data_IF_392894753002
#
_entry.id   IF_392894753002
#
_cell.length_a   1.000
_cell.length_b   1.000
_cell.length_c   1.000
_cell.angle_alpha   90.00
_cell.angle_beta   90.00
_cell.angle_gamma   90.00
#
_symmetry.space_group_name_H-M   'P 1'
#
loop_
_entity.id
_entity.type
_entity.pdbx_description
1 polymer ?
#
# COMPACT_ATOMS: atom_id res chain seq x y z
N UNK A 1 -13.43 -29.41 19.29
CA UNK A 1 -12.75 -28.46 19.21
C UNK A 1 -11.91 -29.03 20.56
N UNK A 2 -10.40 -28.40 19.98
CA UNK A 2 -9.51 -28.84 20.82
C UNK A 2 -9.01 -27.83 21.85
N UNK A 3 -9.36 -28.09 22.85
CA UNK A 3 -8.64 -26.80 24.00
C UNK A 3 -7.81 -25.80 23.86
N UNK A 4 -7.47 -24.33 23.61
CA UNK A 4 -6.65 -23.71 23.81
C UNK A 4 -5.44 -24.34 24.80
N UNK A 5 -4.30 -24.29 23.98
CA UNK A 5 -3.18 -24.28 24.34
C UNK A 5 -2.75 -23.67 26.15
N UNK A 6 -3.11 -22.02 25.67
CA UNK A 6 -3.14 -21.43 27.07
C UNK A 6 -3.94 -21.73 27.91
N UNK A 7 -5.54 -22.27 27.82
CA UNK A 7 -5.92 -22.73 28.95
C UNK A 7 -6.04 -24.31 29.07
N UNK A 8 -5.47 -24.96 28.68
CA UNK A 8 -4.48 -26.58 28.94
C UNK A 8 -3.62 -25.78 29.93
N UNK A 9 -2.30 -25.10 29.92
CA UNK A 9 -1.66 -24.36 30.32
C UNK A 9 -2.24 -23.82 31.85
N UNK A 10 -3.17 -23.35 32.06
CA UNK A 10 -3.39 -22.57 33.13
C UNK A 10 -4.16 -23.90 34.07
N UNK A 11 -4.97 -24.80 32.74
CA UNK A 11 -5.66 -26.24 34.09
C UNK A 11 -4.63 -26.84 34.67
N UNK A 12 -3.36 -27.80 33.83
CA UNK A 12 -2.46 -28.01 34.64
C UNK A 12 -1.64 -27.11 35.46
N UNK A 13 -1.28 -25.79 35.50
CA UNK A 13 -1.04 -25.10 36.71
C UNK A 13 -1.54 -25.60 38.18
N UNK A 14 -3.10 -25.21 37.70
CA UNK A 14 -4.06 -25.36 39.04
C UNK A 14 -4.19 -26.86 39.28
N UNK A 15 -3.54 -28.03 38.96
CA UNK A 15 -3.96 -29.22 38.69
C UNK A 15 -5.43 -29.69 38.52
N UNK A 16 -5.89 -28.71 37.61
CA UNK A 16 -7.35 -29.06 36.98
C UNK A 16 -7.38 -30.01 36.37
N UNK A 17 -8.11 -31.27 36.10
CA UNK A 17 -7.95 -31.92 35.23
C UNK A 17 -8.95 -31.57 34.16
N UNK A 18 -9.26 -31.69 33.16
CA UNK A 18 -9.31 -31.24 32.16
C UNK A 18 -11.07 -31.77 32.12
N UNK A 19 -11.62 -33.20 32.49
CA UNK A 19 -12.44 -33.59 32.74
C UNK A 19 -13.44 -33.63 34.36
N UNK A 20 -13.22 -32.66 34.65
CA UNK A 20 -13.21 -32.27 36.54
C UNK A 20 -13.04 -31.14 37.18
N UNK A 21 -14.36 -30.59 37.73
CA UNK A 21 -14.37 -29.45 38.50
C UNK A 21 -13.50 -29.29 39.36
N UNK A 22 -12.91 -28.04 39.52
CA UNK A 22 -12.14 -27.49 41.04
C UNK A 22 -12.15 -28.12 42.31
N UNK A 23 -11.50 -28.55 42.62
CA UNK A 23 -11.72 -29.11 43.89
C UNK A 23 -12.70 -28.31 45.10
N UNK A 24 -12.58 -26.77 45.01
CA UNK A 24 -13.52 -26.03 46.06
C UNK A 24 -13.69 -24.82 45.39
N UNK A 25 -14.57 -23.72 46.12
CA UNK A 25 -14.20 -22.78 45.63
C UNK A 25 -13.27 -21.57 45.93
N UNK A 26 -11.85 -21.80 46.37
CA UNK A 26 -10.91 -21.03 46.46
C UNK A 26 -9.89 -21.57 44.98
N UNK A 27 -9.98 -22.47 44.59
CA UNK A 27 -9.18 -22.94 43.40
C UNK A 27 -10.22 -22.69 42.10
N UNK A 28 -11.15 -22.73 42.51
CA UNK A 28 -12.02 -21.89 41.24
C UNK A 28 -11.89 -20.50 40.94
N UNK A 29 -12.02 -19.65 42.58
CA UNK A 29 -11.59 -18.14 42.10
C UNK A 29 -10.11 -18.35 41.33
N UNK A 30 -8.98 -18.89 41.75
CA UNK A 30 -8.28 -18.93 41.12
C UNK A 30 -8.30 -18.97 39.65
N UNK A 31 -8.90 -19.34 39.21
CA UNK A 31 -8.90 -20.29 38.00
C UNK A 31 -10.00 -18.81 36.86
N UNK A 32 -10.62 -18.40 37.88
CA UNK A 32 -11.45 -17.69 37.23
C UNK A 32 -10.76 -16.21 36.83
N UNK A 33 -10.25 -16.00 38.21
CA UNK A 33 -8.80 -14.74 37.69
C UNK A 33 -8.15 -15.21 36.80
N UNK A 34 -7.66 -16.44 36.88
CA UNK A 34 -6.41 -16.58 35.56
C UNK A 34 -7.10 -16.52 33.97
N UNK A 35 -8.20 -17.22 33.74
CA UNK A 35 -8.78 -16.72 32.74
C UNK A 35 -9.33 -15.47 32.46
N UNK A 36 -9.89 -14.48 33.01
CA UNK A 36 -10.29 -13.27 33.24
C UNK A 36 -9.17 -12.23 32.84
N UNK A 37 -7.79 -12.56 33.28
CA UNK A 37 -6.35 -11.54 33.27
C UNK A 37 -6.01 -12.19 31.74
N UNK A 38 -6.32 -13.55 31.32
CA UNK A 38 -5.84 -13.98 29.94
C UNK A 38 -6.88 -12.88 28.83
N UNK A 39 -8.44 -13.14 29.40
CA UNK A 39 -9.36 -12.43 28.15
C UNK A 39 -8.79 -10.83 28.37
N UNK A 40 -8.51 -9.91 29.20
CA UNK A 40 -8.01 -8.59 29.36
C UNK A 40 -6.72 -8.32 29.03
N UNK A 41 -5.65 -9.27 28.69
CA UNK A 41 -4.70 -9.63 28.21
C UNK A 41 -4.96 -9.47 26.72
N UNK A 42 -5.42 -10.25 25.90
CA UNK A 42 -6.12 -10.51 24.82
C UNK A 42 -6.94 -9.15 24.03
N UNK A 43 -7.93 -8.69 25.05
CA UNK A 43 -8.39 -7.45 24.32
C UNK A 43 -7.73 -6.23 24.67
N UNK A 44 -6.72 -5.97 25.25
CA UNK A 44 -6.02 -5.36 25.54
C UNK A 44 -4.67 -5.05 23.89
N UNK A 45 -3.60 -6.07 23.72
CA UNK A 45 -3.34 -7.05 22.54
C UNK A 45 -4.15 -6.43 21.42
N UNK A 46 -5.55 -6.73 21.30
CA UNK A 46 -6.43 -6.54 19.94
C UNK A 46 -6.48 -4.94 20.04
N UNK A 47 -6.53 -4.03 21.21
CA UNK A 47 -6.86 -2.37 20.82
C UNK A 47 -5.80 -1.71 20.44
N UNK A 48 -4.89 -2.22 21.19
CA UNK A 48 -3.50 -1.90 20.73
C UNK A 48 -3.14 -1.78 19.00
N UNK A 49 -3.14 -3.25 19.11
CA UNK A 49 -2.92 -3.36 17.11
C UNK A 49 -3.72 -2.99 15.95
N UNK A 50 -4.97 -2.92 16.70
CA UNK A 50 -6.13 -2.34 15.68
C UNK A 50 -5.75 -0.76 15.66
N UNK A 51 -5.88 -0.19 16.85
CA UNK A 51 -4.64 1.41 17.47
C UNK A 51 -3.52 1.92 16.23
N UNK A 52 -2.79 0.99 16.39
CA UNK A 52 -1.33 1.23 15.54
C UNK A 52 -1.82 0.38 14.66
N UNK A 53 -2.55 0.05 14.12
CA UNK A 53 -2.99 0.15 12.49
C UNK A 53 -3.72 1.24 11.94
N UNK A 54 -4.60 1.77 12.78
CA UNK A 54 -5.05 3.03 12.41
C UNK A 54 -4.25 4.67 12.76
N UNK A 55 -3.68 4.74 12.91
CA UNK A 55 -2.11 5.53 13.15
C UNK A 55 -1.36 5.57 12.12
N UNK A 56 -0.98 4.18 12.14
CA UNK A 56 -0.11 4.12 10.23
C UNK A 56 -0.87 4.12 9.28
N UNK A 57 -2.14 4.00 9.09
CA UNK A 57 -3.09 3.82 8.41
C UNK A 57 -3.30 5.29 7.79
N UNK A 58 -3.58 6.16 9.03
CA UNK A 58 -3.57 8.03 8.75
C UNK A 58 -2.53 8.55 8.35
N UNK A 59 -1.21 8.08 9.22
CA UNK A 59 0.00 9.05 8.72
C UNK A 59 0.27 8.56 7.33
N UNK A 60 0.30 7.27 6.70
CA UNK A 60 0.36 6.66 5.12
C UNK A 60 -0.53 7.50 4.47
N UNK A 61 -2.04 7.97 4.76
CA UNK A 61 -2.83 8.75 3.16
C UNK A 61 -1.86 10.57 4.08
N UNK A 62 -1.78 10.74 5.13
CA UNK A 62 -1.37 12.26 4.70
C UNK A 62 0.26 12.43 4.23
N UNK A 63 0.83 11.54 4.58
CA UNK A 63 2.16 11.42 3.60
C UNK A 63 2.08 11.47 2.26
N UNK A 64 1.11 10.38 1.84
CA UNK A 64 0.91 10.20 0.19
C UNK A 64 0.07 11.60 -0.11
N UNK A 65 -0.71 12.15 0.76
CA UNK A 65 -1.29 13.65 -0.29
C UNK A 65 0.01 14.76 -0.32
N UNK A 66 0.54 14.71 1.14
CA UNK A 66 1.73 15.45 0.95
C UNK A 66 2.74 15.55 -0.15
N UNK A 67 2.58 14.33 -0.24
CA UNK A 67 3.84 13.86 -1.84
C UNK A 67 2.96 14.30 -2.75
N UNK A 68 1.54 14.06 -3.25
CA UNK A 68 0.85 14.31 -4.23
C UNK A 68 1.08 15.92 -4.23
N UNK A 69 0.84 16.52 -3.12
CA UNK A 69 0.90 18.10 -3.16
C UNK A 69 2.19 18.87 -3.60
N UNK A 70 3.20 18.18 -3.12
CA UNK A 70 4.27 18.72 -3.30
C UNK A 70 5.00 18.43 -5.01
N UNK A 71 4.53 17.31 -5.66
CA UNK A 71 4.54 16.95 -6.95
C UNK A 71 3.83 18.02 -8.19
N UNK A 72 2.33 18.30 -7.20
CA UNK A 72 1.45 19.10 -8.12
C UNK A 72 2.18 20.60 -8.29
N UNK A 73 3.01 21.05 -6.88
CA UNK A 73 2.93 22.27 -6.62
C UNK A 73 4.46 22.63 -7.40
N UNK A 74 5.65 21.36 -7.46
CA UNK A 74 6.55 21.22 -8.50
C UNK A 74 6.61 20.93 -10.07
N UNK A 75 5.25 20.64 -10.11
CA UNK A 75 5.03 20.24 -11.84
C UNK A 75 5.80 18.89 -12.00
N UNK A 76 6.18 17.78 -11.23
CA UNK A 76 7.07 16.93 -11.00
C UNK A 76 5.95 15.41 -10.90
N UNK A 77 6.06 14.85 -11.74
CA UNK A 77 5.17 13.81 -11.97
C UNK A 77 6.14 12.65 -11.68
N UNK A 78 6.36 11.41 -11.20
CA UNK A 78 6.52 10.08 -11.46
C UNK A 78 5.82 8.71 -12.29
N UNK A 79 6.93 8.10 -13.36
CA UNK A 79 6.30 7.29 -13.63
C UNK A 79 7.43 5.67 -13.12
N UNK A 80 6.52 4.73 -13.22
CA UNK A 80 7.10 3.45 -13.35
C UNK A 80 7.00 2.56 -14.12
N UNK A 81 7.45 1.50 -14.74
CA UNK A 81 6.85 0.05 -15.73
C UNK A 81 7.51 -1.34 -14.74
N UNK A 82 6.69 -1.89 -14.84
CA UNK A 82 7.34 -3.47 -13.99
C UNK A 82 7.29 -4.31 -15.80
N UNK A 83 8.27 -4.77 -15.72
CA UNK A 83 8.67 -5.65 -17.39
C UNK A 83 7.95 -7.00 -17.16
N UNK A 84 7.85 -7.44 -15.54
CA UNK A 84 7.03 -8.68 -15.44
C UNK A 84 5.68 -8.38 -15.61
N UNK A 85 5.43 -7.58 -14.54
CA UNK A 85 3.55 -7.55 -14.52
C UNK A 85 3.35 -6.96 -16.02
N UNK A 86 4.11 -6.46 -16.54
CA UNK A 86 3.99 -5.83 -18.31
C UNK A 86 2.94 -4.50 -18.30
N UNK A 87 3.37 -3.65 -16.68
CA UNK A 87 2.23 -2.84 -16.12
C UNK A 87 2.91 -1.24 -16.07
N UNK A 88 2.80 -0.47 -16.38
CA UNK A 88 2.76 1.31 -16.26
C UNK A 88 2.29 1.75 -15.05
N UNK A 89 3.35 2.28 -14.03
CA UNK A 89 2.44 3.57 -13.23
C UNK A 89 2.42 4.39 -13.01
N UNK A 90 1.65 5.41 -13.21
CA UNK A 90 1.60 7.06 -13.08
C UNK A 90 1.48 7.31 -12.20
N UNK A 91 2.19 8.47 -11.39
CA UNK A 91 1.17 9.42 -10.27
C UNK A 91 0.92 10.37 -11.09
N UNK A 92 -0.51 10.77 -10.47
CA UNK A 92 -2.06 11.51 -10.79
C UNK A 92 -1.27 13.04 -11.59
N UNK A 93 0.04 13.05 -10.93
CA UNK A 93 0.54 14.57 -11.61
C UNK A 93 1.10 14.48 -12.75
N UNK A 94 2.10 12.98 -12.83
CA UNK A 94 2.31 12.71 -14.56
C UNK A 94 1.40 12.57 -15.38
N UNK A 95 -0.07 12.29 -15.11
CA UNK A 95 -1.03 11.99 -15.54
C UNK A 95 -1.52 13.31 -16.11
N UNK A 96 -1.72 14.54 -15.04
CA UNK A 96 -2.35 15.66 -15.94
C UNK A 96 -1.38 16.06 -16.16
N UNK A 97 -0.08 16.06 -16.13
CA UNK A 97 1.40 16.51 -16.92
C UNK A 97 1.00 16.13 -18.11
N UNK A 98 0.43 15.08 -18.79
CA UNK A 98 0.59 14.40 -19.99
C UNK A 98 -0.54 14.73 -20.76
N UNK A 99 -1.79 15.24 -19.98
CA UNK A 99 -2.80 15.56 -20.25
C UNK A 99 -3.90 14.87 -20.49
N UNK A 100 -3.58 13.81 -19.40
CA UNK A 100 -4.87 12.62 -18.91
C UNK A 100 -5.55 12.79 -17.83
N UNK A 101 -6.85 12.17 -17.61
CA UNK A 101 -7.69 12.37 -16.59
C UNK A 101 -6.90 11.96 -15.09
N UNK A 102 -7.35 12.49 -13.93
CA UNK A 102 -6.50 11.98 -12.52
C UNK A 102 -6.70 10.50 -12.35
N UNK A 103 -7.97 9.79 -12.43
CA UNK A 103 -8.35 8.54 -12.42
C UNK A 103 -7.46 7.13 -13.72
N UNK A 104 -7.50 8.11 -14.66
CA UNK A 104 -7.34 7.41 -16.33
C UNK A 104 -6.12 6.19 -16.02
N UNK A 105 -6.14 5.43 -16.60
CA UNK A 105 -5.11 4.16 -16.57
C UNK A 105 -3.73 4.92 -16.97
N UNK A 106 -2.23 4.21 -16.62
CA UNK A 106 -1.20 4.21 -16.99
C UNK A 106 -1.28 4.59 -18.52
N UNK A 107 -0.46 5.45 -19.60
CA UNK A 107 -0.80 5.45 -20.91
C UNK A 107 0.44 4.54 -21.31
N UNK A 108 -0.46 3.67 -21.79
CA UNK A 108 0.94 3.12 -22.76
C UNK A 108 1.71 3.28 -24.07
N UNK A 109 2.72 2.86 -24.10
CA UNK A 109 3.79 3.62 -25.19
C UNK A 109 3.53 4.09 -26.54
N UNK A 110 2.50 3.40 -27.00
CA UNK A 110 1.49 3.71 -28.44
C UNK A 110 0.94 5.36 -27.79
N UNK A 111 0.36 5.63 -26.93
CA UNK A 111 -0.70 6.55 -26.00
C UNK A 111 0.60 7.52 -25.95
N UNK A 112 1.35 7.28 -25.37
CA UNK A 112 2.56 8.48 -25.03
C UNK A 112 3.23 8.88 -26.43
N UNK A 113 3.80 8.26 -27.09
CA UNK A 113 4.05 8.88 -28.50
C UNK A 113 3.08 9.41 -29.60
N UNK A 114 1.47 9.16 -28.95
CA UNK A 114 0.44 9.98 -29.76
C UNK A 114 1.13 11.64 -29.42
N UNK A 115 1.18 12.07 -27.80
CA UNK A 115 1.06 13.32 -27.43
C UNK A 115 2.74 13.71 -27.37
N UNK A 116 3.60 13.39 -27.53
CA UNK A 116 5.09 13.68 -27.99
C UNK A 116 4.84 14.39 -29.72
N UNK A 117 5.60 15.49 -29.29
CA UNK A 117 5.97 16.30 -30.64
C UNK A 117 6.17 15.21 -31.33
N UNK A 118 6.16 14.98 -33.15
CA UNK A 118 6.38 13.99 -34.35
C UNK A 118 8.08 14.50 -33.75
N UNK A 119 8.59 15.11 -34.47
CA UNK A 119 10.17 15.75 -34.56
C UNK A 119 11.47 14.87 -33.18
N UNK A 120 10.31 14.68 -31.95
CA UNK A 120 11.03 14.20 -30.74
C UNK A 120 10.68 12.59 -30.99
N UNK A 121 9.61 11.93 -31.27
CA UNK A 121 9.24 10.81 -31.36
C UNK A 121 10.47 9.66 -31.83
N UNK A 122 10.88 9.65 -32.76
CA UNK A 122 12.03 8.71 -32.73
C UNK A 122 13.23 8.99 -31.98
N UNK A 123 13.44 10.00 -31.29
CA UNK A 123 14.82 10.30 -30.04
C UNK A 123 14.69 10.04 -29.03
N UNK A 124 13.26 10.19 -28.87
CA UNK A 124 12.38 9.41 -27.20
C UNK A 124 12.60 7.71 -27.42
N UNK A 125 11.97 7.23 -28.73
CA UNK A 125 11.98 5.61 -28.97
C UNK A 125 12.93 5.37 -28.76
N UNK A 126 14.42 6.10 -29.26
CA UNK A 126 15.92 5.19 -28.43
C UNK A 126 15.95 5.38 -27.71
N UNK A 127 15.99 6.26 -26.66
CA UNK A 127 16.62 6.79 -25.34
C UNK A 127 15.77 5.11 -24.89
N UNK A 128 14.43 5.30 -24.71
CA UNK A 128 14.08 4.40 -24.13
C UNK A 128 14.38 2.82 -24.43
N UNK A 129 14.22 2.46 -25.54
CA UNK A 129 14.95 1.17 -26.52
C UNK A 129 16.15 0.98 -25.53
N UNK A 130 16.87 1.69 -25.53
CA UNK A 130 18.16 1.50 -25.04
C UNK A 130 18.10 1.52 -23.51
N UNK A 131 17.62 2.54 -22.55
CA UNK A 131 17.40 2.50 -21.28
C UNK A 131 16.83 0.41 -20.93
N UNK A 132 15.59 0.07 -21.80
CA UNK A 132 15.40 -1.17 -21.30
C UNK A 132 15.91 -2.45 -21.58
N UNK A 133 16.92 -2.39 -22.57
CA UNK A 133 17.95 -3.52 -23.38
C UNK A 133 19.35 -3.17 -22.62
N UNK A 134 19.75 -1.90 -22.10
CA UNK A 134 20.94 -2.13 -21.58
C UNK A 134 21.00 -2.00 -20.25
N UNK A 135 19.95 -1.73 -19.58
CA UNK A 135 19.62 -1.09 -18.05
C UNK A 135 20.56 0.21 -17.88
N UNK A 136 20.28 1.10 -18.82
CA UNK A 136 21.13 2.49 -18.63
C UNK A 136 20.14 3.60 -18.24
N UNK A 137 20.49 4.28 -17.33
CA UNK A 137 19.76 5.95 -17.28
C UNK A 137 19.73 6.55 -18.41
N UNK A 138 18.87 7.43 -18.33
CA UNK A 138 19.14 8.56 -19.54
C UNK A 138 17.93 9.72 -19.15
N UNK A 139 18.80 10.77 -19.43
CA UNK A 139 17.71 12.06 -19.30
C UNK A 139 17.06 12.77 -20.95
N UNK A 140 15.89 12.74 -21.28
CA UNK A 140 15.63 13.37 -22.29
C UNK A 140 14.22 14.54 -21.76
N UNK A 141 14.48 16.17 -22.69
CA UNK A 141 13.80 16.50 -22.82
C UNK A 141 13.05 16.06 -24.59
N UNK A 142 11.66 15.96 -24.31
CA UNK A 142 10.95 16.43 -25.59
C UNK A 142 9.55 17.44 -25.86
N UNK A 143 9.46 17.45 -26.53
CA UNK A 143 7.63 18.46 -26.37
C UNK A 143 6.74 17.26 -26.57
N UNK A 144 5.68 17.82 -25.53
CA UNK A 144 4.26 17.50 -25.91
C UNK A 144 3.43 18.29 -27.03
N UNK A 145 2.57 17.64 -28.10
CA UNK A 145 1.42 18.01 -28.28
C UNK A 145 0.39 18.26 -27.69
N UNK A 146 -0.30 19.55 -27.44
CA UNK A 146 -1.89 19.28 -26.93
C UNK A 146 -2.90 18.70 -27.76
N UNK A 147 -3.57 17.74 -27.31
CA UNK A 147 -4.59 17.14 -27.98
C UNK A 147 -4.95 18.16 -28.94
N UNK A 148 -5.48 17.87 -30.32
CA UNK A 148 -5.94 18.60 -31.13
C UNK A 148 -7.51 18.97 -30.76
N UNK A 149 -8.21 18.43 -29.98
CA UNK A 149 -9.05 19.53 -29.08
C UNK A 149 -9.36 19.37 -27.65
N UNK A 150 -8.42 20.82 -27.03
CA UNK A 150 -9.13 21.17 -25.97
C UNK A 150 -10.41 22.12 -26.13
N UNK A 151 -11.51 21.28 -25.99
CA UNK A 151 -12.71 21.87 -25.74
C UNK A 151 -13.18 20.69 -24.84
N UNK A 152 -13.54 21.34 -23.72
CA UNK A 152 -14.95 21.97 -22.69
C UNK A 152 -14.48 21.95 -21.54
N UNK A 153 -15.10 23.33 -21.19
CA UNK A 153 -15.50 23.70 -19.79
C UNK A 153 -14.97 23.86 -18.60
#
# INVERSE_FOLDING_TARGET
MPLHRLLQRQLKRLAIAEATPPADAAQWREFIERVSRAYVEADQERYLLERSQDVSSHEMQELYAQVQEAQRIAGLGNWSYDRVANHARCSVECLRLLGYAADAPAPGWRQVLAIVHPRDRRRLGLAVRRAFREGVEFDIEFRLVPPPFNRTR
#
